data_IF_195132855050
#
_entry.id   IF_195132855050
#
_cell.length_a   1.000
_cell.length_b   1.000
_cell.length_c   1.000
_cell.angle_alpha   90.00
_cell.angle_beta   90.00
_cell.angle_gamma   90.00
#
_symmetry.space_group_name_H-M   'P 1'
#
loop_
_entity.id
_entity.type
_entity.pdbx_description
1 polymer ?
#
# COMPACT_ATOMS: atom_id res chain seq x y z
N UNK A 1 -10.83 -6.52 -34.06
CA UNK A 1 -10.04 -5.41 -32.77
C UNK A 1 -9.82 -7.21 -32.07
N UNK A 2 -10.16 -7.70 -30.83
CA UNK A 2 -9.40 -8.58 -30.04
C UNK A 2 -9.60 -9.96 -30.97
N UNK A 3 -9.51 -10.26 -32.23
CA UNK A 3 -9.32 -11.18 -32.98
C UNK A 3 -8.45 -11.32 -34.07
N UNK A 4 -7.94 -10.14 -34.49
CA UNK A 4 -6.68 -9.12 -35.34
C UNK A 4 -5.44 -9.53 -34.63
N UNK A 5 -5.68 -9.62 -33.48
CA UNK A 5 -4.81 -10.09 -32.32
C UNK A 5 -4.52 -11.54 -31.95
N UNK A 6 -3.77 -12.49 -32.30
CA UNK A 6 -3.71 -14.19 -32.27
C UNK A 6 -3.88 -14.55 -30.80
N UNK A 7 -5.07 -14.42 -30.01
CA UNK A 7 -5.19 -14.59 -28.96
C UNK A 7 -5.63 -16.40 -28.77
N UNK A 8 -5.12 -17.31 -27.82
CA UNK A 8 -4.96 -18.55 -27.56
C UNK A 8 -5.92 -19.04 -27.17
N UNK A 9 -6.52 -17.81 -25.93
CA UNK A 9 -8.33 -18.20 -24.85
C UNK A 9 -8.72 -16.91 -25.13
N UNK A 10 -9.98 -16.84 -24.83
CA UNK A 10 -10.89 -15.34 -24.59
C UNK A 10 -10.52 -15.53 -23.30
N UNK A 11 -10.14 -14.88 -21.96
CA UNK A 11 -10.14 -14.22 -20.70
C UNK A 11 -11.39 -13.23 -20.10
N UNK A 12 -12.30 -13.45 -19.76
CA UNK A 12 -13.10 -12.80 -19.07
C UNK A 12 -12.88 -12.54 -17.62
N UNK A 13 -12.52 -11.45 -17.73
CA UNK A 13 -11.92 -11.34 -16.08
C UNK A 13 -13.23 -10.16 -15.63
N UNK A 14 -13.69 -10.85 -14.67
CA UNK A 14 -15.00 -9.81 -14.12
C UNK A 14 -14.47 -9.57 -12.30
N UNK A 15 -13.46 -8.56 -12.48
CA UNK A 15 -12.73 -8.16 -11.33
C UNK A 15 -13.77 -7.43 -10.03
N UNK A 16 -15.49 -7.78 -10.19
CA UNK A 16 -15.99 -7.12 -8.85
C UNK A 16 -17.52 -8.15 -8.58
N UNK A 17 -17.42 -9.34 -9.01
CA UNK A 17 -18.60 -9.87 -8.60
C UNK A 17 -20.11 -9.49 -9.37
N UNK A 18 -19.81 -8.75 -10.63
CA UNK A 18 -21.22 -7.96 -10.99
C UNK A 18 -21.79 -9.14 -11.85
N UNK A 19 -21.35 -10.37 -12.83
CA UNK A 19 -21.46 -11.09 -13.45
C UNK A 19 -22.56 -12.28 -12.34
N UNK A 20 -24.15 -11.60 -12.94
CA UNK A 20 -25.41 -12.40 -12.25
C UNK A 20 -25.29 -13.52 -13.08
N UNK A 21 -26.17 -14.62 -12.79
CA UNK A 21 -26.20 -16.47 -12.90
C UNK A 21 -26.77 -15.56 -14.35
N UNK A 22 -27.96 -15.14 -14.71
CA UNK A 22 -28.50 -15.53 -16.11
C UNK A 22 -28.00 -14.34 -17.12
N UNK A 23 -27.33 -13.22 -16.34
CA UNK A 23 -26.22 -12.27 -17.38
C UNK A 23 -24.55 -13.56 -17.67
N UNK A 24 -24.26 -14.50 -17.10
CA UNK A 24 -22.82 -15.28 -17.27
C UNK A 24 -24.11 -15.91 -18.34
N UNK A 25 -25.03 -16.51 -18.55
CA UNK A 25 -25.57 -17.32 -19.56
C UNK A 25 -25.83 -16.53 -20.71
N UNK A 26 -26.27 -15.58 -20.54
CA UNK A 26 -26.47 -14.88 -22.33
C UNK A 26 -25.14 -14.88 -22.43
N UNK A 27 -24.03 -13.77 -22.07
CA UNK A 27 -22.90 -13.97 -22.21
C UNK A 27 -21.96 -14.42 -22.74
N UNK A 28 -22.38 -16.01 -22.20
CA UNK A 28 -21.10 -16.95 -22.64
C UNK A 28 -21.54 -17.41 -23.47
N UNK A 29 -23.15 -17.53 -23.76
CA UNK A 29 -23.37 -18.74 -24.79
C UNK A 29 -23.22 -17.83 -25.71
N UNK A 30 -23.79 -16.50 -26.70
CA UNK A 30 -23.10 -15.46 -26.57
C UNK A 30 -21.80 -15.44 -27.77
N UNK A 31 -21.15 -15.92 -27.00
CA UNK A 31 -19.15 -15.91 -26.81
C UNK A 31 -19.14 -17.38 -27.92
N UNK A 32 -19.96 -18.43 -26.99
CA UNK A 32 -19.37 -19.77 -27.59
C UNK A 32 -20.15 -19.78 -29.40
N UNK A 33 -21.14 -19.16 -29.05
CA UNK A 33 -21.65 -19.26 -30.51
C UNK A 33 -21.33 -18.39 -31.74
N UNK A 34 -20.15 -17.31 -31.26
CA UNK A 34 -19.70 -16.83 -32.07
C UNK A 34 -18.49 -17.04 -32.43
N UNK A 35 -17.76 -18.35 -31.28
CA UNK A 35 -16.43 -18.58 -31.36
C UNK A 35 -16.33 -19.94 -30.66
N UNK A 36 -16.71 -20.82 -31.46
CA UNK A 36 -16.89 -22.53 -31.02
C UNK A 36 -15.80 -22.95 -30.22
N UNK A 37 -14.73 -23.01 -31.24
CA UNK A 37 -13.20 -23.50 -31.45
C UNK A 37 -12.61 -22.79 -29.84
N UNK A 38 -13.24 -21.46 -29.18
CA UNK A 38 -11.73 -20.98 -28.49
C UNK A 38 -12.25 -20.92 -27.13
N UNK A 39 -11.15 -21.70 -26.65
CA UNK A 39 -11.64 -21.38 -25.07
C UNK A 39 -11.55 -20.34 -24.29
N UNK A 40 -12.94 -20.79 -23.62
CA UNK A 40 -13.53 -19.57 -22.47
C UNK A 40 -12.78 -19.78 -21.14
N UNK A 41 -12.65 -18.86 -20.48
CA UNK A 41 -12.06 -18.82 -18.98
C UNK A 41 -12.41 -17.62 -18.65
N UNK A 42 -13.34 -18.11 -17.79
CA UNK A 42 -13.83 -16.98 -16.39
C UNK A 42 -13.60 -16.54 -15.14
N UNK A 43 -12.97 -15.61 -15.04
CA UNK A 43 -12.95 -15.23 -13.56
C UNK A 43 -13.45 -14.01 -13.22
N UNK A 44 -14.32 -14.86 -11.43
CA UNK A 44 -14.91 -14.03 -10.94
C UNK A 44 -14.10 -13.67 -9.21
N UNK A 45 -15.03 -12.89 -8.56
CA UNK A 45 -14.91 -12.65 -7.19
C UNK A 45 -16.27 -13.34 -6.21
N UNK A 46 -16.30 -13.72 -5.08
CA UNK A 46 -17.56 -13.67 -4.35
C UNK A 46 -18.09 -13.11 -3.65
N UNK A 47 -17.38 -11.36 -3.98
CA UNK A 47 -18.10 -10.45 -3.23
C UNK A 47 -19.35 -10.23 -2.69
N UNK A 48 -20.45 -10.52 -3.63
CA UNK A 48 -21.56 -10.41 -3.58
C UNK A 48 -22.42 -11.61 -2.90
N UNK A 49 -21.44 -12.90 -2.88
CA UNK A 49 -22.38 -14.11 -2.46
C UNK A 49 -23.18 -15.13 -3.46
N UNK A 50 -22.75 -14.87 -4.87
CA UNK A 50 -23.38 -15.47 -6.25
C UNK A 50 -22.24 -15.82 -7.03
N UNK A 51 -20.69 -15.97 -6.42
CA UNK A 51 -20.04 -16.84 -6.94
C UNK A 51 -20.01 -17.82 -7.54
N UNK A 52 -20.27 -19.14 -6.50
CA UNK A 52 -20.31 -20.05 -6.95
C UNK A 52 -21.50 -20.58 -7.81
N UNK A 53 -22.71 -20.00 -7.96
CA UNK A 53 -23.97 -20.07 -8.65
C UNK A 53 -23.59 -19.39 -10.17
N UNK A 54 -23.01 -18.64 -10.29
CA UNK A 54 -22.59 -18.03 -11.04
C UNK A 54 -21.61 -18.85 -12.19
N UNK A 55 -20.59 -19.37 -12.02
CA UNK A 55 -19.26 -20.25 -12.21
C UNK A 55 -20.03 -21.84 -12.79
N UNK A 56 -21.29 -21.72 -11.52
CA UNK A 56 -22.29 -23.29 -12.54
C UNK A 56 -23.18 -22.56 -13.62
N UNK A 57 -23.62 -21.37 -13.52
CA UNK A 57 -24.59 -21.35 -14.66
C UNK A 57 -23.42 -21.15 -16.26
N UNK A 58 -22.31 -20.45 -15.63
CA UNK A 58 -20.74 -20.85 -16.69
C UNK A 58 -20.85 -21.74 -17.81
N UNK A 59 -20.61 -23.09 -16.13
CA UNK A 59 -19.94 -23.74 -17.10
C UNK A 59 -21.42 -24.83 -17.95
N UNK A 60 -22.75 -24.51 -17.51
CA UNK A 60 -23.81 -25.16 -18.12
C UNK A 60 -24.21 -24.61 -20.03
N UNK A 61 -23.07 -22.93 -19.87
CA UNK A 61 -23.13 -22.22 -21.12
C UNK A 61 -21.73 -22.82 -21.90
N UNK A 62 -21.11 -23.67 -21.18
CA UNK A 62 -19.76 -23.68 -22.21
C UNK A 62 -18.58 -23.14 -21.81
N UNK A 63 -18.46 -22.63 -20.69
CA UNK A 63 -17.03 -22.17 -20.19
C UNK A 63 -15.61 -23.30 -19.83
N UNK A 64 -14.95 -23.53 -20.14
CA UNK A 64 -14.00 -24.56 -20.41
C UNK A 64 -12.90 -24.22 -19.23
N UNK A 65 -12.82 -22.83 -18.70
CA UNK A 65 -11.65 -22.97 -17.68
C UNK A 65 -12.62 -21.81 -16.83
N UNK A 66 -12.34 -22.05 -15.63
CA UNK A 66 -13.13 -21.04 -14.36
C UNK A 66 -11.63 -21.10 -13.42
N UNK A 67 -11.74 -19.61 -12.76
CA UNK A 67 -11.22 -19.57 -11.56
C UNK A 67 -11.43 -19.09 -9.95
N UNK A 68 -11.40 -20.50 -9.17
CA UNK A 68 -11.65 -21.09 -7.60
C UNK A 68 -10.41 -20.60 -6.88
N UNK A 69 -10.64 -20.15 -5.98
CA UNK A 69 -9.65 -19.85 -4.89
C UNK A 69 -10.25 -21.93 -3.30
N UNK A 70 -8.90 -22.29 -2.96
CA UNK A 70 -8.52 -23.18 -1.85
C UNK A 70 -10.04 -22.42 -0.77
N UNK A 71 -10.61 -23.50 -0.20
CA UNK A 71 -12.40 -22.76 0.50
C UNK A 71 -11.72 -21.75 1.93
N UNK A 72 -10.52 -22.11 2.59
CA UNK A 72 -9.62 -21.56 3.74
C UNK A 72 -9.33 -20.05 2.52
N UNK A 73 -8.86 -19.46 1.92
CA UNK A 73 -8.76 -18.23 1.21
C UNK A 73 -9.99 -18.05 -0.26
N UNK A 74 -10.74 -18.20 -0.28
CA UNK A 74 -12.54 -18.47 -1.15
C UNK A 74 -12.88 -17.46 -0.34
N UNK A 75 -14.17 -16.80 -1.25
CA UNK A 75 -15.16 -16.17 -0.94
C UNK A 75 -15.39 -14.59 -0.52
N UNK A 76 -15.94 -13.88 0.42
CA UNK A 76 -15.89 -12.70 0.08
C UNK A 76 -15.03 -11.68 -0.87
N UNK A 77 -14.30 -11.19 -0.72
CA UNK A 77 -13.50 -10.34 -1.94
C UNK A 77 -12.79 -11.28 -3.01
N UNK A 78 -12.13 -12.56 -2.32
CA UNK A 78 -11.44 -13.14 -3.22
C UNK A 78 -12.32 -14.18 -4.17
N UNK A 79 -12.14 -15.16 -4.99
CA UNK A 79 -12.54 -15.93 -6.05
C UNK A 79 -13.98 -16.82 -4.86
N UNK A 80 -14.64 -17.49 -5.60
CA UNK A 80 -15.51 -18.35 -5.04
C UNK A 80 -14.40 -19.97 -4.78
N UNK A 81 -15.11 -20.65 -3.83
CA UNK A 81 -14.87 -21.90 -3.33
C UNK A 81 -14.96 -23.31 -4.19
N UNK A 82 -13.53 -23.35 -4.21
CA UNK A 82 -13.09 -24.71 -5.19
C UNK A 82 -13.68 -26.00 -4.43
N UNK A 83 -13.74 -26.22 -3.36
CA UNK A 83 -14.04 -27.35 -2.40
C UNK A 83 -15.57 -27.38 -2.98
N UNK A 84 -16.53 -25.67 -2.79
CA UNK A 84 -18.12 -26.14 -3.19
C UNK A 84 -18.19 -26.68 -4.56
N UNK A 85 -17.24 -26.01 -5.97
CA UNK A 85 -17.82 -26.45 -7.16
C UNK A 85 -17.02 -27.53 -7.58
N UNK A 86 -16.31 -27.88 -6.65
CA UNK A 86 -15.90 -29.72 -7.09
C UNK A 86 -16.98 -30.49 -6.62
N UNK A 87 -17.52 -30.26 -5.34
CA UNK A 87 -18.58 -31.21 -5.08
C UNK A 87 -19.87 -30.72 -5.92
N UNK A 88 -20.10 -29.55 -6.16
CA UNK A 88 -21.13 -29.50 -6.81
C UNK A 88 -21.86 -30.36 -8.52
N UNK A 89 -19.87 -30.37 -8.98
CA UNK A 89 -20.04 -30.91 -10.30
C UNK A 89 -19.88 -31.50 -10.25
N UNK A 90 -19.74 -32.82 -8.83
CA UNK A 90 -19.03 -34.08 -9.14
C UNK A 90 -20.30 -34.93 -9.60
N UNK A 91 -20.25 -36.04 -10.56
CA UNK A 91 -20.99 -37.10 -11.39
C UNK A 91 -22.02 -36.11 -12.24
N UNK A 92 -21.72 -35.59 -12.79
CA UNK A 92 -21.88 -34.93 -14.02
C UNK A 92 -21.13 -34.83 -15.12
N UNK A 93 -21.57 -34.40 -16.45
CA UNK A 93 -20.92 -34.33 -17.60
C UNK A 93 -19.85 -33.31 -17.71
N UNK A 94 -19.91 -32.66 -16.68
CA UNK A 94 -19.07 -31.44 -16.72
C UNK A 94 -17.81 -31.74 -15.08
N UNK A 95 -18.08 -32.96 -14.32
CA UNK A 95 -17.11 -33.33 -13.03
C UNK A 95 -15.58 -32.90 -13.69
N UNK A 96 -15.08 -31.73 -12.60
CA UNK A 96 -13.89 -31.48 -12.44
C UNK A 96 -12.57 -32.88 -12.85
N UNK A 97 -13.13 -33.86 -11.76
CA UNK A 97 -11.72 -35.00 -12.06
C UNK A 97 -11.29 -34.88 -10.99
N UNK A 98 -11.45 -33.63 -9.80
CA UNK A 98 -10.18 -33.54 -8.58
C UNK A 98 -11.03 -34.43 -7.59
N UNK A 99 -9.63 -34.89 -6.57
CA UNK A 99 -10.50 -35.07 -5.69
C UNK A 99 -10.84 -34.32 -4.44
N UNK A 100 -11.85 -34.40 -3.68
CA UNK A 100 -12.76 -34.07 -2.43
C UNK A 100 -11.33 -34.13 -1.73
N UNK A 101 -10.94 -35.33 -1.26
CA UNK A 101 -9.90 -35.12 -0.01
C UNK A 101 -8.53 -34.86 -0.36
N UNK A 102 -8.12 -34.51 -1.45
CA UNK A 102 -6.91 -33.38 -1.87
C UNK A 102 -7.48 -32.62 -1.91
N UNK A 103 -8.56 -31.65 -2.25
CA UNK A 103 -9.20 -30.43 -2.06
C UNK A 103 -9.24 -30.07 -0.04
N UNK A 104 -9.73 -31.00 0.07
CA UNK A 104 -10.03 -30.79 2.00
C UNK A 104 -8.43 -30.88 2.23
N UNK A 105 -7.66 -31.45 1.97
CA UNK A 105 -6.13 -31.32 2.42
C UNK A 105 -5.35 -30.04 2.20
N UNK A 106 -5.55 -29.95 1.19
CA UNK A 106 -4.88 -28.31 0.32
C UNK A 106 -5.19 -27.29 1.42
N UNK A 107 -6.91 -27.08 1.59
CA UNK A 107 -7.78 -26.07 2.05
C UNK A 107 -7.04 -26.31 3.95
N UNK A 108 -6.73 -27.60 4.86
CA UNK A 108 -6.70 -27.42 5.92
C UNK A 108 -5.01 -26.81 5.93
N UNK A 109 -4.00 -26.86 5.09
CA UNK A 109 -2.69 -26.42 5.21
C UNK A 109 -2.86 -24.67 5.23
N UNK A 110 -3.59 -24.72 3.92
CA UNK A 110 -4.05 -22.78 4.04
C UNK A 110 -4.89 -22.10 5.53
N UNK A 111 -5.55 -23.49 5.98
CA UNK A 111 -6.65 -22.61 7.26
C UNK A 111 -5.55 -21.86 8.51
N UNK A 112 -4.93 -23.53 8.32
CA UNK A 112 -3.25 -22.73 9.27
C UNK A 112 -2.37 -21.80 8.83
N UNK A 113 -1.93 -21.56 7.65
CA UNK A 113 -1.49 -21.11 7.37
C UNK A 113 -2.09 -19.56 7.60
N UNK A 114 -3.19 -19.26 7.09
CA UNK A 114 -3.49 -18.00 7.06
C UNK A 114 -3.57 -17.61 8.49
N UNK A 115 -3.86 -18.22 9.49
CA UNK A 115 -3.48 -17.38 10.84
C UNK A 115 -2.10 -16.82 11.02
N UNK A 116 -1.86 -17.18 10.34
CA UNK A 116 0.49 -15.87 10.66
C UNK A 116 0.21 -14.81 9.45
N UNK A 117 -1.28 -14.67 8.73
CA UNK A 117 -1.35 -13.42 8.71
C UNK A 117 -2.35 -12.63 8.96
N UNK A 118 -2.62 -12.66 10.28
CA UNK A 118 -4.09 -12.38 10.91
C UNK A 118 -3.68 -10.67 11.08
N UNK A 119 -2.00 -10.43 11.26
CA UNK A 119 -2.65 -8.43 11.34
C UNK A 119 -2.75 -8.14 9.92
N UNK A 120 -2.97 -8.65 9.21
CA UNK A 120 -3.12 -8.32 7.67
C UNK A 120 -4.40 -9.00 7.37
N UNK A 121 -5.21 -9.40 8.23
CA UNK A 121 -6.42 -10.16 7.78
C UNK A 121 -7.64 -9.20 7.54
N UNK A 122 -8.41 -9.08 6.36
CA UNK A 122 -9.39 -7.86 5.91
C UNK A 122 -10.66 -8.58 6.89
N UNK A 123 -10.52 -9.66 7.50
CA UNK A 123 -12.16 -10.38 8.21
C UNK A 123 -12.34 -9.58 9.41
N UNK A 124 -10.87 -8.78 9.53
CA UNK A 124 -11.25 -8.14 10.96
C UNK A 124 -12.03 -6.94 10.65
N UNK A 125 -12.23 -6.41 9.74
CA UNK A 125 -13.07 -5.12 9.11
C UNK A 125 -14.41 -5.66 8.20
N UNK A 126 -14.42 -6.61 8.03
CA UNK A 126 -15.46 -7.26 6.98
C UNK A 126 -15.49 -8.85 7.16
N UNK A 127 -16.84 -9.20 7.83
CA UNK A 127 -16.52 -10.18 8.19
C UNK A 127 -17.93 -11.12 6.84
N UNK A 128 -18.27 -10.21 5.36
CA UNK A 128 -19.51 -11.09 5.20
C UNK A 128 -19.20 -10.13 3.73
N UNK A 129 -19.83 -10.70 2.87
CA UNK A 129 -19.83 -10.49 1.35
C UNK A 129 -21.15 -9.41 1.45
N UNK A 130 -20.81 -8.55 0.11
CA UNK A 130 -21.70 -7.69 0.20
C UNK A 130 -22.26 -6.72 -0.66
N UNK A 131 -24.04 -7.14 -1.28
CA UNK A 131 -24.16 -6.70 -2.27
C UNK A 131 -24.50 -5.69 -2.84
N UNK A 132 -24.18 -4.62 -2.21
CA UNK A 132 -23.83 -3.27 -2.40
C UNK A 132 -23.04 -3.56 -3.67
N UNK A 133 -21.93 -3.73 -4.03
CA UNK A 133 -20.97 -4.23 -5.09
C UNK A 133 -22.14 -3.99 -6.27
N UNK A 134 -23.26 -4.44 -6.83
CA UNK A 134 -23.94 -4.12 -7.79
C UNK A 134 -24.65 -3.11 -7.92
N UNK A 135 -24.04 -1.81 -7.06
CA UNK A 135 -24.42 -0.70 -6.76
C UNK A 135 -23.57 0.69 -7.01
N UNK A 136 -22.08 0.06 -6.31
CA UNK A 136 -20.87 0.82 -6.22
C UNK A 136 -19.91 0.49 -7.22
N UNK A 137 -20.09 -0.51 -7.72
CA UNK A 137 -19.46 -1.82 -8.31
C UNK A 137 -17.68 -1.33 -7.98
N UNK A 138 -17.76 -1.41 -6.72
CA UNK A 138 -15.88 -1.11 -6.20
C UNK A 138 -15.66 -2.58 -6.35
N UNK A 139 -14.16 -2.82 -7.29
CA UNK A 139 -13.41 -4.36 -7.20
C UNK A 139 -13.15 -4.96 -6.12
N UNK A 140 -12.55 -6.58 -5.86
CA UNK A 140 -13.02 -6.68 -4.98
C UNK A 140 -11.41 -6.43 -3.98
N UNK A 141 -10.54 -6.16 -4.55
CA UNK A 141 -9.08 -6.06 -3.90
C UNK A 141 -8.99 -4.15 -3.63
N UNK A 142 -9.84 -3.72 -4.34
CA UNK A 142 -10.19 -2.37 -4.11
C UNK A 142 -10.95 -2.07 -3.00
N UNK A 143 -12.08 -2.74 -2.68
CA UNK A 143 -13.12 -3.06 -1.49
C UNK A 143 -12.24 -2.69 -0.20
N UNK A 144 -11.44 -3.68 -0.04
CA UNK A 144 -10.86 -4.02 1.30
C UNK A 144 -9.89 -2.74 1.31
N UNK A 145 -8.91 -2.39 0.05
CA UNK A 145 -8.16 -1.75 0.24
C UNK A 145 -8.83 0.03 0.60
N UNK A 146 -9.72 0.25 0.10
CA UNK A 146 -10.68 1.15 0.12
C UNK A 146 -10.74 1.86 1.74
N UNK A 147 -11.32 0.28 2.26
CA UNK A 147 -11.82 0.63 3.62
C UNK A 147 -10.76 0.79 4.57
N UNK A 148 -9.68 0.29 4.04
CA UNK A 148 -8.49 0.38 5.20
C UNK A 148 -8.07 2.00 4.79
N UNK A 149 -8.10 2.34 3.93
CA UNK A 149 -7.52 3.56 3.39
C UNK A 149 -8.26 4.63 4.49
N UNK A 150 -9.64 4.69 4.19
CA UNK A 150 -10.73 5.36 5.22
C UNK A 150 -10.61 5.05 6.75
N UNK A 151 -10.50 4.27 7.19
CA UNK A 151 -9.63 3.98 8.79
C UNK A 151 -8.04 5.01 8.65
N UNK A 152 -7.31 4.89 7.57
CA UNK A 152 -6.44 5.45 8.31
C UNK A 152 -6.47 7.42 7.91
N UNK A 153 -7.60 7.29 7.41
CA UNK A 153 -7.83 8.85 7.02
C UNK A 153 -8.83 9.46 8.23
N UNK A 154 -8.97 8.46 9.24
CA UNK A 154 -9.99 8.65 10.23
C UNK A 154 -11.56 8.59 9.67
N UNK A 155 -11.78 8.13 8.58
CA UNK A 155 -12.88 8.56 7.50
C UNK A 155 -13.92 7.32 8.22
N UNK A 156 -13.18 5.91 8.55
CA UNK A 156 -13.80 4.97 8.81
C UNK A 156 -15.53 4.70 9.29
N UNK A 157 -16.00 5.41 9.84
CA UNK A 157 -17.15 5.66 10.47
C UNK A 157 -18.21 6.31 9.29
N UNK A 158 -17.59 6.86 8.24
CA UNK A 158 -17.74 7.47 6.82
C UNK A 158 -17.83 6.37 5.70
N UNK A 159 -17.69 5.33 6.05
CA UNK A 159 -17.26 4.37 4.75
C UNK A 159 -18.75 4.12 3.97
N UNK A 160 -19.57 4.59 4.41
CA UNK A 160 -21.34 3.99 3.70
C UNK A 160 -20.97 5.39 2.68
N UNK A 161 -20.92 6.28 3.18
CA UNK A 161 -20.82 7.35 2.65
C UNK A 161 -19.49 7.39 1.18
N UNK A 162 -18.42 7.18 1.66
CA UNK A 162 -17.13 6.83 0.74
C UNK A 162 -17.50 5.69 -0.57
N UNK A 163 -18.44 4.95 -0.19
CA UNK A 163 -19.10 4.37 -1.25
C UNK A 163 -20.28 4.88 -2.37
N UNK A 164 -21.24 4.94 -1.42
CA UNK A 164 -21.97 6.09 -2.35
C UNK A 164 -21.56 7.14 -3.32
N UNK A 165 -20.32 8.07 -3.10
CA UNK A 165 -19.43 8.75 -3.37
C UNK A 165 -18.69 8.47 -4.41
N UNK A 166 -18.10 6.75 -4.22
CA UNK A 166 -17.65 6.21 -5.26
C UNK A 166 -18.72 5.99 -6.66
N UNK A 167 -20.14 5.79 -6.53
CA UNK A 167 -20.87 5.32 -7.57
C UNK A 167 -20.93 7.19 -8.14
N UNK A 168 -20.91 8.13 -7.82
CA UNK A 168 -21.15 9.66 -7.76
C UNK A 168 -20.16 10.09 -8.61
N UNK A 169 -18.45 9.44 -8.56
CA UNK A 169 -17.22 9.81 -8.77
C UNK A 169 -17.03 9.09 -10.26
N UNK A 170 -17.62 7.94 -10.14
CA UNK A 170 -17.99 7.04 -11.66
C UNK A 170 -18.65 7.77 -12.21
N UNK A 171 -19.66 8.13 -11.93
CA UNK A 171 -20.62 9.10 -13.21
C UNK A 171 -19.97 10.38 -13.57
N UNK A 172 -19.34 11.04 -12.56
CA UNK A 172 -18.59 12.46 -12.91
C UNK A 172 -17.31 11.81 -13.49
N UNK A 173 -16.92 10.69 -13.32
CA UNK A 173 -15.53 10.27 -14.78
C UNK A 173 -16.50 9.78 -16.25
N UNK A 174 -17.75 9.22 -16.24
CA UNK A 174 -18.32 9.04 -17.35
C UNK A 174 -18.33 7.64 -17.44
N UNK A 175 -18.55 7.40 -16.11
CA UNK A 175 -19.06 5.52 -16.20
C UNK A 175 -18.33 4.94 -16.72
N UNK A 176 -17.02 4.56 -16.32
CA UNK A 176 -15.60 3.90 -16.57
C UNK A 176 -15.58 2.57 -16.13
N UNK A 177 -15.11 1.70 -16.87
CA UNK A 177 -14.28 0.24 -16.32
C UNK A 177 -13.64 0.35 -15.03
N UNK A 178 -13.73 0.18 -14.04
CA UNK A 178 -13.01 0.11 -12.72
C UNK A 178 -12.41 -0.80 -12.93
N UNK A 179 -10.95 -0.80 -13.04
CA UNK A 179 -9.60 -1.97 -12.58
C UNK A 179 -8.69 -1.09 -12.25
N UNK A 180 -7.85 -1.52 -11.91
CA UNK A 180 -6.32 -0.97 -11.63
C UNK A 180 -5.86 -0.40 -12.66
N UNK A 181 -5.37 0.90 -13.21
CA UNK A 181 -5.49 1.88 -12.13
C UNK A 181 -6.68 3.05 -12.17
N UNK A 182 -7.48 2.55 -12.80
CA UNK A 182 -9.15 3.36 -13.17
C UNK A 182 -9.81 2.81 -11.88
N UNK A 183 -9.89 1.70 -10.80
CA UNK A 183 -10.67 1.82 -9.93
C UNK A 183 -9.76 2.39 -8.76
N UNK A 184 -8.79 3.41 -8.82
CA UNK A 184 -8.12 3.86 -7.68
C UNK A 184 -8.35 5.36 -7.98
N UNK A 185 -8.69 5.30 -9.13
CA UNK A 185 -8.88 6.84 -9.49
C UNK A 185 -10.13 7.42 -8.95
N UNK A 186 -11.33 6.43 -9.47
CA UNK A 186 -12.65 6.86 -8.63
C UNK A 186 -12.76 6.86 -7.12
N UNK A 187 -12.09 6.29 -6.80
CA UNK A 187 -11.43 5.73 -5.00
C UNK A 187 -10.66 7.28 -4.31
N UNK A 188 -9.67 7.91 -4.97
CA UNK A 188 -9.23 8.55 -4.44
C UNK A 188 -10.12 10.30 -4.96
N UNK A 189 -10.97 9.93 -5.84
CA UNK A 189 -12.12 11.31 -6.06
C UNK A 189 -13.23 11.10 -4.73
N UNK A 190 -13.34 9.76 -4.94
CA UNK A 190 -14.81 9.37 -4.24
C UNK A 190 -14.20 10.36 -2.61
N UNK A 191 -13.12 9.51 -2.06
CA UNK A 191 -12.06 10.35 -0.97
C UNK A 191 -12.24 11.77 -0.75
N UNK A 192 -11.87 12.43 -1.94
CA UNK A 192 -11.65 13.86 -1.73
C UNK A 192 -12.98 14.10 -1.91
N UNK A 193 -14.03 13.77 -2.37
CA UNK A 193 -15.70 14.56 -2.26
C UNK A 193 -15.91 14.13 -1.05
N UNK A 194 -15.95 13.44 -0.10
CA UNK A 194 -15.88 12.91 1.42
C UNK A 194 -15.00 14.09 2.02
N UNK A 195 -13.99 13.90 2.06
CA UNK A 195 -13.25 14.99 2.71
C UNK A 195 -13.18 16.31 2.51
N UNK A 196 -13.85 17.18 1.84
CA UNK A 196 -14.21 18.34 1.39
C UNK A 196 -15.82 18.43 1.38
N UNK A 197 -16.53 17.84 1.79
CA UNK A 197 -18.02 17.48 1.98
C UNK A 197 -18.68 18.05 0.73
N UNK A 198 -18.13 17.83 -0.66
CA UNK A 198 -18.29 18.04 -2.43
C UNK A 198 -19.69 16.89 -2.60
N UNK A 199 -20.71 17.25 -3.11
CA UNK A 199 -22.04 16.60 -4.28
C UNK A 199 -21.04 16.99 -5.43
N UNK A 200 -21.69 16.32 -6.29
CA UNK A 200 -21.46 15.64 -7.49
C UNK A 200 -21.54 17.54 -8.68
N UNK A 201 -22.79 17.90 -8.40
CA UNK A 201 -22.59 19.15 -8.80
C UNK A 201 -21.81 19.99 -8.44
N UNK A 202 -21.33 20.39 -6.95
CA UNK A 202 -20.72 21.38 -6.22
C UNK A 202 -18.76 21.21 -7.01
N UNK A 203 -18.59 19.60 -7.26
CA UNK A 203 -17.35 19.43 -7.99
C UNK A 203 -17.91 19.89 -9.72
N UNK A 204 -18.65 19.77 -9.96
CA UNK A 204 -19.00 20.46 -12.15
C UNK A 204 -18.59 21.86 -12.00
N UNK A 205 -19.27 22.64 -10.64
CA UNK A 205 -19.55 24.17 -10.58
C UNK A 205 -18.10 24.43 -10.27
N UNK A 206 -17.55 23.75 -9.72
CA UNK A 206 -16.02 24.81 -8.59
C UNK A 206 -15.12 23.64 -9.31
N UNK A 207 -15.25 23.24 -10.00
CA UNK A 207 -14.15 22.06 -10.88
C UNK A 207 -12.36 23.19 -11.16
N UNK A 208 -12.60 24.18 -11.80
CA UNK A 208 -11.56 25.08 -11.62
C UNK A 208 -10.90 25.71 -10.90
N UNK A 209 -11.50 25.23 -9.62
CA UNK A 209 -10.94 25.72 -8.48
C UNK A 209 -10.64 25.01 -6.99
N UNK A 210 -11.19 23.43 -7.64
CA UNK A 210 -10.45 22.64 -6.90
C UNK A 210 -9.08 21.87 -7.07
N UNK A 211 -8.17 21.47 -6.14
CA UNK A 211 -7.02 21.13 -5.82
C UNK A 211 -7.47 19.40 -6.29
N UNK A 212 -8.12 18.33 -7.43
CA UNK A 212 -7.86 17.65 -7.60
C UNK A 212 -6.92 16.43 -7.29
N UNK A 213 -7.29 14.98 -6.88
CA UNK A 213 -6.01 14.33 -6.92
C UNK A 213 -5.08 14.17 -7.90
N UNK A 214 -3.87 13.85 -7.94
CA UNK A 214 -3.32 13.71 -9.31
C UNK A 214 -3.33 12.65 -10.29
N UNK A 215 -3.82 11.56 -9.61
CA UNK A 215 -4.49 10.21 -10.18
C UNK A 215 -5.82 11.03 -11.32
N UNK A 216 -6.81 11.78 -10.62
CA UNK A 216 -7.64 11.86 -11.57
C UNK A 216 -7.68 13.22 -12.35
N UNK A 217 -6.22 13.84 -12.07
CA UNK A 217 -5.53 14.94 -13.36
C UNK A 217 -5.04 14.06 -14.38
N UNK A 218 -4.20 12.92 -14.10
CA UNK A 218 -3.13 12.20 -15.00
C UNK A 218 -4.50 11.46 -16.05
N UNK A 219 -5.64 10.67 -14.87
CA UNK A 219 -6.60 10.39 -15.73
C UNK A 219 -7.30 11.26 -17.12
N UNK A 220 -7.71 12.69 -16.57
CA UNK A 220 -8.11 13.25 -17.70
C UNK A 220 -7.24 14.09 -18.53
N UNK A 221 -6.02 13.67 -18.49
CA UNK A 221 -4.84 13.94 -19.30
C UNK A 221 -4.75 13.00 -20.24
N UNK A 222 -5.17 12.07 -20.04
CA UNK A 222 -5.04 11.06 -20.35
C UNK A 222 -3.49 9.88 -20.74
N UNK A 223 -3.24 10.14 -19.49
CA UNK A 223 -1.99 9.38 -18.99
C UNK A 223 -2.50 7.43 -18.94
N UNK A 224 -3.60 7.51 -18.49
CA UNK A 224 -4.06 5.84 -18.28
C UNK A 224 -4.84 5.20 -20.25
N UNK A 225 -4.71 6.30 -20.88
CA UNK A 225 -5.71 5.68 -21.71
C UNK A 225 -6.95 6.71 -22.06
N UNK A 226 -7.35 5.96 -22.91
CA UNK A 226 -8.91 6.92 -23.00
C UNK A 226 -10.20 5.74 -22.92
N UNK A 227 -11.25 6.17 -22.22
CA UNK A 227 -12.21 5.45 -21.66
C UNK A 227 -13.09 5.61 -23.05
N UNK A 228 -13.99 4.48 -23.26
CA UNK A 228 -15.14 4.01 -23.82
C UNK A 228 -16.01 5.03 -23.97
N UNK A 229 -16.43 6.05 -24.73
CA UNK A 229 -17.32 7.20 -24.87
C UNK A 229 -16.54 8.35 -24.91
N UNK A 230 -15.63 8.11 -24.77
CA UNK A 230 -14.32 9.23 -24.56
C UNK A 230 -14.42 10.30 -22.65
N UNK A 231 -14.14 11.18 -22.38
CA UNK A 231 -13.65 12.34 -21.32
C UNK A 231 -15.03 12.71 -21.21
N UNK A 232 -15.88 13.33 -19.96
CA UNK A 232 -16.85 13.92 -20.11
C UNK A 232 -16.61 15.13 -20.25
N UNK A 233 -16.83 16.34 -21.02
CA UNK A 233 -16.88 17.61 -21.23
C UNK A 233 -18.33 18.29 -19.83
N UNK A 234 -18.11 19.28 -19.65
CA UNK A 234 -16.77 20.06 -19.56
C UNK A 234 -15.92 19.96 -18.48
N UNK A 235 -16.15 18.86 -17.79
CA UNK A 235 -15.46 18.65 -16.72
C UNK A 235 -14.05 18.07 -16.98
N UNK A 236 -13.82 17.60 -17.74
CA UNK A 236 -12.30 17.30 -18.23
C UNK A 236 -11.39 18.52 -18.26
N UNK A 237 -12.26 19.45 -19.07
CA UNK A 237 -11.29 20.78 -19.50
C UNK A 237 -11.02 21.32 -18.52
N UNK A 238 -12.04 21.43 -17.28
CA UNK A 238 -11.80 22.30 -16.36
C UNK A 238 -10.90 21.84 -15.44
N UNK A 239 -10.58 20.14 -15.23
CA UNK A 239 -9.68 19.93 -14.32
C UNK A 239 -8.20 19.63 -14.96
N UNK A 240 -8.05 19.58 -16.31
CA UNK A 240 -7.04 19.26 -17.25
C UNK A 240 -6.59 20.16 -18.53
N UNK A 241 -5.95 20.62 -18.82
CA UNK A 241 -6.26 21.78 -20.09
C UNK A 241 -4.83 20.55 -20.67
N UNK A 242 -4.24 20.12 -20.03
CA UNK A 242 -3.34 19.22 -20.92
C UNK A 242 -3.75 17.54 -21.60
N UNK A 243 -3.89 17.36 -22.51
CA UNK A 243 -5.23 16.67 -23.12
C UNK A 243 -4.14 15.88 -24.21
N UNK A 244 -3.58 14.10 -24.05
CA UNK A 244 -3.08 13.23 -24.71
C UNK A 244 -4.29 13.05 -26.08
N UNK A 245 -3.74 12.41 -27.31
CA UNK A 245 -4.44 12.16 -28.36
C UNK A 245 -4.42 10.96 -28.71
N UNK A 246 -3.08 9.79 -28.39
CA UNK A 246 -2.57 9.24 -28.63
C UNK A 246 -2.25 8.41 -27.41
N UNK A 247 -1.86 7.02 -27.50
CA UNK A 247 -1.46 6.10 -26.65
C UNK A 247 -0.06 6.50 -25.90
N UNK A 248 0.47 6.68 -25.00
CA UNK A 248 1.23 7.66 -24.06
C UNK A 248 2.47 6.43 -24.49
N UNK A 249 2.52 5.23 -24.27
CA UNK A 249 3.76 4.41 -24.99
C UNK A 249 3.93 4.40 -26.24
N UNK A 250 3.79 5.32 -27.44
CA UNK A 250 3.54 5.53 -28.59
C UNK A 250 5.06 6.33 -28.76
N UNK A 251 5.39 7.34 -27.53
CA UNK A 251 6.26 8.51 -28.07
C UNK A 251 7.58 7.93 -26.83
N UNK A 252 7.46 7.31 -25.64
CA UNK A 252 8.24 6.76 -25.00
C UNK A 252 9.89 6.38 -26.15
N UNK A 253 10.55 6.56 -25.45
CA UNK A 253 12.03 6.25 -26.34
C UNK A 253 12.36 5.03 -25.46
N UNK A 254 13.23 3.50 -25.74
CA UNK A 254 13.60 2.45 -25.61
C UNK A 254 14.05 2.37 -24.54
N UNK A 255 14.02 2.03 -22.96
CA UNK A 255 14.50 2.17 -22.18
C UNK A 255 16.02 1.52 -21.93
N UNK A 256 16.72 2.19 -21.65
CA UNK A 256 18.46 1.91 -21.60
C UNK A 256 18.21 1.00 -20.46
N UNK A 257 18.61 -0.45 -20.62
CA UNK A 257 19.21 -1.17 -19.63
C UNK A 257 20.53 -1.07 -18.99
N UNK A 258 21.40 -0.99 -20.21
CA UNK A 258 22.44 -1.21 -19.94
C UNK A 258 22.96 0.08 -19.28
N UNK A 259 22.73 1.35 -19.51
CA UNK A 259 23.01 2.28 -18.90
C UNK A 259 22.29 1.97 -17.06
N UNK A 260 21.29 1.28 -16.68
CA UNK A 260 20.93 1.19 -15.17
C UNK A 260 21.34 -0.08 -14.67
N UNK A 261 21.74 -0.81 -15.59
CA UNK A 261 22.95 -1.61 -14.81
C UNK A 261 24.18 -1.33 -14.71
N UNK A 262 24.64 -0.61 -15.02
CA UNK A 262 26.26 0.25 -14.76
C UNK A 262 25.92 0.66 -14.11
N UNK A 263 24.51 1.91 -13.55
CA UNK A 263 24.50 2.75 -12.57
C UNK A 263 24.41 1.62 -11.34
N UNK A 264 23.40 0.21 -11.29
CA UNK A 264 23.22 -0.49 -10.00
C UNK A 264 24.44 -1.14 -9.69
N UNK A 265 25.45 -1.59 -10.66
CA UNK A 265 26.60 -2.09 -10.40
C UNK A 265 27.52 -1.12 -9.66
N UNK A 266 27.40 0.23 -10.05
CA UNK A 266 28.05 1.35 -9.27
C UNK A 266 27.64 1.69 -7.86
N UNK A 267 26.06 1.63 -7.86
CA UNK A 267 25.69 1.58 -6.27
C UNK A 267 25.88 1.06 -5.61
N UNK A 268 25.47 -0.31 -5.78
CA UNK A 268 25.36 -1.26 -5.17
C UNK A 268 26.90 -2.53 -5.01
N UNK A 269 27.51 -2.26 -5.75
CA UNK A 269 29.08 -3.22 -6.41
C UNK A 269 28.42 -4.65 -6.16
N UNK A 270 27.45 -5.12 -6.54
CA UNK A 270 27.08 -6.55 -7.45
C UNK A 270 26.53 -6.38 -8.25
N UNK A 271 26.37 -7.58 -8.98
CA UNK A 271 25.85 -7.88 -10.72
C UNK A 271 24.43 -8.40 -10.25
N UNK A 272 24.08 -7.98 -11.16
CA UNK A 272 22.67 -7.62 -11.68
C UNK A 272 22.30 -9.02 -12.50
N UNK A 273 21.13 -9.33 -12.38
CA UNK A 273 20.52 -10.33 -13.49
C UNK A 273 18.59 -9.22 -14.03
N UNK A 274 18.63 -9.79 -15.26
CA UNK A 274 17.44 -9.64 -15.99
C UNK A 274 16.26 -8.79 -14.88
N UNK A 275 15.83 -10.18 -13.96
CA UNK A 275 15.07 -9.91 -13.04
C UNK A 275 15.28 -8.53 -12.30
N UNK A 276 16.26 -8.34 -11.96
CA UNK A 276 16.85 -7.29 -11.00
C UNK A 276 16.62 -6.15 -11.87
N UNK A 277 16.99 -5.79 -13.15
CA UNK A 277 17.26 -4.85 -13.64
C UNK A 277 15.65 -4.44 -14.45
N UNK A 278 14.60 -5.34 -14.81
CA UNK A 278 13.65 -4.91 -15.06
C UNK A 278 12.76 -4.72 -13.34
N UNK A 279 13.45 -4.99 -12.20
CA UNK A 279 12.49 -5.09 -10.98
C UNK A 279 12.93 -3.31 -10.89
N UNK A 280 13.74 -2.98 -11.10
CA UNK A 280 14.27 -1.96 -10.57
C UNK A 280 14.45 -0.45 -11.72
N UNK A 281 13.70 -0.91 -13.20
CA UNK A 281 12.81 -0.56 -14.05
C UNK A 281 11.67 0.11 -13.43
N UNK A 282 10.98 -0.97 -13.11
CA UNK A 282 9.45 -0.80 -12.48
C UNK A 282 9.24 -0.35 -11.74
N UNK A 283 10.07 -0.29 -10.47
CA UNK A 283 10.18 0.30 -9.35
C UNK A 283 11.20 0.66 -8.56
N UNK A 284 11.83 1.76 -9.52
CA UNK A 284 13.51 2.25 -9.05
C UNK A 284 13.98 2.44 -7.55
N UNK A 285 12.96 2.94 -6.70
CA UNK A 285 12.78 3.27 -5.53
C UNK A 285 12.77 2.37 -4.51
N UNK A 286 11.53 1.60 -4.75
CA UNK A 286 11.27 0.47 -4.09
C UNK A 286 12.23 -0.31 -4.03
N UNK A 287 12.63 -1.05 -4.63
CA UNK A 287 14.25 -1.74 -5.58
C UNK A 287 15.53 -1.24 -4.79
N UNK A 288 15.41 0.03 -4.56
CA UNK A 288 17.11 0.54 -4.04
C UNK A 288 16.63 0.69 -2.29
N UNK A 289 15.34 0.96 -1.79
CA UNK A 289 14.91 0.64 -0.48
C UNK A 289 15.10 -0.95 -0.19
N UNK A 290 14.93 -1.70 -1.23
CA UNK A 290 15.00 -3.54 -1.03
C UNK A 290 16.75 -3.74 -0.79
N UNK A 291 17.06 -3.34 -1.94
CA UNK A 291 18.34 -3.66 -1.65
C UNK A 291 19.42 -3.47 -0.45
N UNK A 292 18.82 -1.80 -0.05
CA UNK A 292 19.75 -1.59 1.34
C UNK A 292 18.71 -2.20 2.58
N UNK A 293 17.63 -2.59 2.74
CA UNK A 293 16.74 -3.36 3.36
C UNK A 293 17.80 -4.96 3.34
N UNK A 294 18.23 -6.02 2.48
CA UNK A 294 18.69 -6.70 2.03
C UNK A 294 20.16 -6.73 2.75
N UNK A 295 20.99 -5.28 2.56
CA UNK A 295 22.51 -5.60 2.96
C UNK A 295 22.41 -4.94 4.50
N UNK A 296 21.56 -4.47 5.45
CA UNK A 296 21.57 -4.71 6.44
C UNK A 296 20.94 -5.98 7.21
N UNK A 297 20.35 -6.79 6.78
CA UNK A 297 19.60 -7.98 7.25
C UNK A 297 19.62 -9.56 6.53
N UNK A 298 20.27 -9.42 5.30
CA UNK A 298 20.64 -10.53 4.67
C UNK A 298 18.83 -10.96 4.22
N UNK A 299 19.50 -12.19 3.90
CA UNK A 299 17.88 -13.05 3.08
C UNK A 299 16.99 -13.49 4.11
N UNK A 300 15.72 -12.08 3.88
CA UNK A 300 15.23 -12.53 5.23
C UNK A 300 13.77 -13.66 4.75
N UNK A 301 13.78 -13.97 3.28
CA UNK A 301 12.59 -14.45 2.40
C UNK A 301 12.58 -16.03 3.02
N UNK A 302 14.16 -16.25 4.13
CA UNK A 302 14.49 -17.86 4.16
C UNK A 302 13.98 -17.94 5.91
N UNK A 303 13.55 -16.98 6.53
CA UNK A 303 12.53 -17.01 7.73
C UNK A 303 11.43 -17.53 8.13
N UNK A 304 10.81 -18.26 8.73
CA UNK A 304 9.58 -18.87 9.12
C UNK A 304 8.78 -17.67 9.02
N UNK A 305 7.43 -17.45 8.26
CA UNK A 305 6.40 -16.25 8.72
C UNK A 305 6.28 -15.38 9.77
N UNK A 306 6.49 -16.51 11.01
CA UNK A 306 6.03 -15.74 12.35
C UNK A 306 7.20 -15.30 13.31
N UNK A 307 8.56 -15.87 12.65
CA UNK A 307 9.98 -15.18 12.77
C UNK A 307 10.19 -13.70 12.33
N UNK A 308 9.50 -13.73 10.66
CA UNK A 308 9.86 -12.71 9.64
C UNK A 308 8.83 -11.88 10.73
N UNK A 309 7.20 -11.79 11.14
CA UNK A 309 6.84 -10.47 11.30
C UNK A 309 6.85 -10.45 13.08
N UNK A 310 7.38 -11.73 13.63
CA UNK A 310 7.20 -11.19 15.37
C UNK A 310 8.17 -11.20 16.07
N UNK A 311 9.21 -11.76 15.53
CA UNK A 311 10.53 -12.69 16.07
C UNK A 311 9.99 -13.61 16.92
N UNK A 312 11.36 -13.95 17.25
CA UNK A 312 11.38 -15.05 18.59
C UNK A 312 11.31 -14.79 19.43
N UNK A 313 10.43 -16.08 20.12
CA UNK A 313 10.22 -15.91 21.86
C UNK A 313 12.09 -15.91 22.81
N UNK A 314 11.96 -15.74 23.97
CA UNK A 314 13.25 -15.72 24.74
C UNK A 314 12.94 -17.62 25.13
N UNK A 315 14.00 -18.39 25.16
CA UNK A 315 14.16 -19.53 25.20
C UNK A 315 13.41 -20.48 23.85
N UNK A 316 13.60 -19.78 22.84
CA UNK A 316 12.62 -20.49 21.58
C UNK A 316 13.49 -20.30 20.74
N UNK A 317 14.06 -21.74 19.94
CA UNK A 317 15.07 -22.34 18.67
C UNK A 317 14.50 -22.75 17.70
N UNK A 318 15.48 -22.08 16.69
CA UNK A 318 14.26 -22.18 15.78
C UNK A 318 15.22 -22.33 13.93
N UNK A 319 15.22 -23.19 13.05
CA UNK A 319 15.89 -23.58 12.20
C UNK A 319 16.13 -22.22 11.62
N UNK A 320 17.02 -21.72 10.51
CA UNK A 320 17.38 -21.17 9.38
C UNK A 320 18.01 -22.00 8.14
N UNK A 321 17.43 -22.03 6.96
CA UNK A 321 18.02 -22.21 5.91
C UNK A 321 18.42 -21.23 5.20
N UNK A 322 19.99 -21.27 4.79
CA UNK A 322 20.05 -19.95 3.94
C UNK A 322 20.74 -20.85 2.78
N UNK A 323 21.53 -22.32 2.64
CA UNK A 323 21.82 -22.30 1.37
C UNK A 323 21.89 -24.19 1.80
N UNK A 324 21.43 -24.65 0.31
CA UNK A 324 21.76 -26.12 0.71
C UNK A 324 22.60 -26.34 1.10
N UNK A 325 22.22 -27.14 2.19
CA UNK A 325 23.45 -28.10 3.36
C UNK A 325 24.36 -26.80 4.20
N UNK A 326 23.29 -25.87 4.71
CA UNK A 326 23.72 -24.71 5.81
C UNK A 326 22.49 -24.60 6.26
N UNK A 327 22.23 -25.13 7.63
CA UNK A 327 21.45 -24.22 8.53
C UNK A 327 22.02 -23.51 9.63
N UNK A 328 21.17 -22.30 10.23
CA UNK A 328 21.35 -21.77 11.40
C UNK A 328 20.82 -22.46 12.38
N UNK A 329 20.97 -22.87 13.68
CA UNK A 329 20.22 -23.11 14.74
C UNK A 329 20.52 -22.10 15.45
N UNK A 330 19.18 -20.61 15.46
CA UNK A 330 19.27 -19.66 16.59
C UNK A 330 18.33 -20.15 17.63
N UNK A 331 19.03 -19.44 19.04
CA UNK A 331 18.08 -19.78 19.87
C UNK A 331 18.09 -18.46 20.73
N UNK A 332 17.09 -17.41 21.32
CA UNK A 332 17.04 -15.99 21.68
C UNK A 332 17.28 -16.48 23.35
N UNK A 333 17.66 -15.93 24.02
CA UNK A 333 18.37 -16.60 25.32
C UNK A 333 17.47 -15.30 26.56
N UNK A 334 17.95 -14.52 25.84
CA UNK A 334 17.97 -12.66 27.09
C UNK A 334 17.80 -11.62 25.70
N UNK A 335 16.74 -10.45 26.56
CA UNK A 335 16.93 -9.04 26.14
C UNK A 335 17.12 -8.47 27.20
N UNK A 336 17.98 -7.46 26.73
CA UNK A 336 18.14 -6.71 27.80
C UNK A 336 17.88 -5.50 28.36
N UNK A 337 17.72 -4.71 29.60
CA UNK A 337 17.57 -3.56 29.99
C UNK A 337 17.50 -2.28 28.51
N UNK A 338 16.84 -1.21 28.62
CA UNK A 338 16.85 -0.14 27.81
C UNK A 338 17.63 0.73 28.12
N UNK A 339 19.46 0.90 27.10
CA UNK A 339 20.32 1.50 27.63
C UNK A 339 20.25 2.70 27.72
N UNK A 340 20.75 3.93 28.42
CA UNK A 340 20.42 5.42 28.07
C UNK A 340 21.04 5.77 26.42
N UNK A 341 21.52 4.83 25.57
CA UNK A 341 20.90 5.45 24.03
C UNK A 341 20.11 4.95 23.51
N UNK A 342 18.83 4.31 24.28
CA UNK A 342 17.87 3.93 23.64
C UNK A 342 18.10 3.30 23.04
N UNK A 343 19.32 1.86 22.91
CA UNK A 343 19.28 0.49 23.32
C UNK A 343 18.75 -0.95 23.99
N UNK A 344 18.77 -2.01 23.24
CA UNK A 344 18.95 -3.38 23.71
C UNK A 344 19.91 -4.20 23.07
N UNK A 345 20.73 -4.99 24.48
CA UNK A 345 21.56 -5.89 24.15
C UNK A 345 20.59 -7.14 23.92
N UNK A 346 20.38 -7.72 22.94
CA UNK A 346 19.64 -9.46 22.54
C UNK A 346 20.73 -10.07 22.32
N UNK A 347 20.79 -11.60 23.66
CA UNK A 347 21.49 -12.78 23.60
C UNK A 347 20.86 -13.70 22.88
N UNK A 348 21.87 -14.09 22.05
CA UNK A 348 21.60 -16.15 21.36
C UNK A 348 22.11 -16.51 21.42
N UNK A 349 22.44 -17.63 21.22
CA UNK A 349 22.76 -18.56 20.82
C UNK A 349 22.91 -19.07 18.99
N UNK A 350 24.17 -18.91 18.20
CA UNK A 350 23.64 -19.53 17.47
C UNK A 350 25.02 -20.98 16.99
N UNK A 351 24.45 -22.00 16.20
CA UNK A 351 24.91 -23.37 16.17
C UNK A 351 25.98 -23.62 17.49
N UNK A 352 24.97 -23.64 18.57
CA UNK A 352 25.88 -23.60 20.00
C UNK A 352 26.98 -22.36 20.46
N UNK A 353 27.13 -21.30 19.83
CA UNK A 353 28.14 -20.54 20.36
C UNK A 353 26.99 -18.97 20.74
N UNK A 354 27.65 -19.00 21.67
CA UNK A 354 26.88 -17.10 22.25
C UNK A 354 27.10 -16.24 21.98
N UNK A 355 26.22 -15.29 21.35
CA UNK A 355 26.34 -14.02 20.75
C UNK A 355 25.71 -13.04 21.21
N UNK A 356 25.95 -11.41 21.35
CA UNK A 356 24.91 -10.76 21.27
C UNK A 356 25.09 -9.33 20.75
N UNK A 357 24.10 -8.63 20.31
CA UNK A 357 23.81 -8.03 19.53
C UNK A 357 22.93 -6.12 20.02
N UNK A 358 23.60 -5.19 19.87
CA UNK A 358 23.21 -4.03 20.65
C UNK A 358 21.57 -3.67 18.99
N UNK A 359 20.62 -3.62 19.65
CA UNK A 359 19.13 -3.47 19.05
C UNK A 359 19.11 -1.95 19.31
N UNK A 360 19.28 -1.02 18.65
CA UNK A 360 18.58 0.67 18.73
C UNK A 360 16.52 0.06 18.92
N UNK A 361 16.06 0.71 20.38
CA UNK A 361 14.75 0.26 20.61
C UNK A 361 13.93 1.76 19.69
N UNK A 362 13.26 1.29 18.33
CA UNK A 362 12.61 2.43 17.59
C UNK A 362 11.42 3.11 18.49
N UNK A 363 10.99 2.51 19.57
CA UNK A 363 9.71 2.64 20.09
C UNK A 363 10.15 3.63 21.59
N UNK A 364 10.98 3.16 22.38
CA UNK A 364 11.81 3.85 23.16
C UNK A 364 12.73 4.96 22.43
N UNK A 365 13.53 5.77 21.44
CA UNK A 365 13.82 6.48 21.18
C UNK A 365 12.90 7.40 20.71
N UNK A 366 11.63 7.37 20.09
CA UNK A 366 10.46 8.04 20.17
C UNK A 366 10.18 8.90 21.11
N UNK A 367 10.61 8.50 22.25
CA UNK A 367 10.49 9.36 23.43
C UNK A 367 11.67 9.95 24.20
N UNK A 368 12.88 9.57 23.63
CA UNK A 368 14.14 10.03 23.78
C UNK A 368 14.72 11.33 22.88
N UNK A 369 14.25 12.16 23.07
CA UNK A 369 15.48 13.52 22.26
C UNK A 369 16.14 13.48 23.28
N UNK A 370 17.70 13.17 23.32
CA UNK A 370 18.61 14.15 24.13
C UNK A 370 19.07 15.60 23.65
N UNK A 371 18.31 16.52 23.63
CA UNK A 371 18.74 17.84 23.15
C UNK A 371 20.13 18.36 24.31
N UNK A 372 21.37 18.65 23.94
CA UNK A 372 22.43 19.07 24.11
C UNK A 372 22.25 20.24 25.28
N UNK A 373 22.68 20.53 26.35
CA UNK A 373 21.97 21.34 26.97
C UNK A 373 22.93 22.87 26.73
N UNK A 374 22.20 24.40 26.97
CA UNK A 374 22.97 25.43 26.84
C UNK A 374 24.38 25.60 28.09
N UNK A 375 25.43 25.85 27.45
CA UNK A 375 26.59 26.46 27.93
C UNK A 375 26.46 27.32 29.05
N UNK A 376 26.39 27.55 30.31
CA UNK A 376 26.26 27.87 31.24
C UNK A 376 27.40 29.19 31.43
N UNK A 377 26.95 30.31 31.06
CA UNK A 377 28.28 31.56 31.00
C UNK A 377 28.58 32.21 29.92
N UNK A 378 27.82 31.22 28.32
CA UNK A 378 28.03 31.52 27.00
C UNK A 378 27.06 32.19 26.88
N UNK A 379 27.55 33.45 26.17
CA UNK A 379 25.80 34.16 25.87
C UNK A 379 25.36 33.85 24.69
N UNK A 380 26.24 33.84 23.54
CA UNK A 380 25.82 32.74 22.51
C UNK A 380 25.07 31.39 22.68
N UNK A 381 25.03 30.54 23.45
CA UNK A 381 24.63 29.39 23.71
C UNK A 381 23.34 29.88 24.25
N UNK A 382 21.87 29.90 23.80
CA UNK A 382 20.54 30.07 23.65
C UNK A 382 20.08 28.46 24.21
N UNK A 383 19.12 28.82 25.60
CA UNK A 383 18.92 28.10 25.90
C UNK A 383 17.23 27.53 26.25
N UNK A 384 16.38 26.72 26.14
CA UNK A 384 15.02 26.87 25.94
C UNK A 384 14.83 27.15 27.72
N UNK A 385 13.95 28.58 28.46
CA UNK A 385 13.70 28.61 29.75
C UNK A 385 12.92 27.95 29.93
N UNK A 386 11.96 26.98 29.89
CA UNK A 386 11.10 26.37 30.30
C UNK A 386 10.87 25.35 29.25
N UNK A 387 10.60 23.55 29.98
CA UNK A 387 9.61 22.38 29.11
C UNK A 387 8.58 22.96 28.23
N UNK A 388 8.50 22.66 26.74
CA UNK A 388 7.49 22.90 26.13
C UNK A 388 7.53 22.87 24.51
N UNK A 389 6.99 22.99 23.65
CA UNK A 389 6.64 22.95 22.02
C UNK A 389 7.00 24.05 21.61
N UNK A 390 8.40 23.75 20.63
CA UNK A 390 8.44 25.11 19.34
C UNK A 390 7.36 25.03 18.64
N UNK A 391 6.48 26.01 18.60
CA UNK A 391 5.05 26.44 17.87
C UNK A 391 6.07 26.67 16.25
N UNK A 392 7.31 27.55 16.35
CA UNK A 392 7.46 28.15 15.14
C UNK A 392 9.56 28.58 15.37
N UNK A 393 9.79 28.72 14.39
CA UNK A 393 11.41 29.21 14.07
C UNK A 393 11.43 30.31 13.20
N UNK A 394 11.80 31.53 13.61
CA UNK A 394 11.65 32.79 12.39
C UNK A 394 13.10 33.13 12.27
N UNK A 395 14.39 32.09 12.44
CA UNK A 395 15.46 32.38 11.28
C UNK A 395 16.16 30.84 11.05
N UNK A 396 17.33 31.11 10.37
CA UNK A 396 17.91 30.38 9.48
C UNK A 396 19.69 30.34 9.92
N UNK A 397 20.07 29.15 10.21
CA UNK A 397 21.54 29.16 10.10
C UNK A 397 22.28 29.48 9.06
N UNK A 398 23.05 30.74 9.19
CA UNK A 398 23.50 32.16 9.22
C UNK A 398 22.79 33.20 8.66
N UNK A 399 21.80 33.29 9.33
CA UNK A 399 20.93 34.79 9.39
C UNK A 399 21.66 35.45 10.75
N UNK A 400 22.00 36.86 10.41
CA UNK A 400 22.69 37.73 11.39
C UNK A 400 21.14 38.14 11.73
N UNK A 401 21.56 38.07 13.42
CA UNK A 401 20.10 38.93 14.30
C UNK A 401 20.78 39.69 15.48
N UNK A 402 20.01 40.80 15.90
CA UNK A 402 20.16 41.67 16.71
C UNK A 402 19.46 41.07 17.97
N UNK A 403 20.33 41.73 19.15
CA UNK A 403 20.01 41.56 20.36
C UNK A 403 18.64 42.31 21.15
N UNK A 404 18.12 40.95 20.66
CA UNK A 404 16.09 41.26 21.61
C UNK A 404 15.13 41.15 20.54
N UNK A 405 16.11 40.26 19.09
CA UNK A 405 15.28 39.55 18.16
C UNK A 405 14.46 38.07 18.36
N UNK A 406 13.65 38.43 17.91
CA UNK A 406 12.52 36.74 18.21
C UNK A 406 13.31 35.65 17.18
N UNK A 407 13.41 34.78 17.60
CA UNK A 407 14.35 33.55 17.12
C UNK A 407 13.05 32.50 16.92
N UNK A 408 12.43 32.10 18.28
CA UNK A 408 11.39 31.32 18.03
C UNK A 408 10.08 31.61 19.08
N UNK A 409 8.72 30.84 18.58
CA UNK A 409 7.98 30.68 19.80
C UNK A 409 8.07 29.56 20.00
N UNK A 410 7.97 29.29 22.11
CA UNK A 410 7.63 28.14 22.45
C UNK A 410 6.34 27.87 23.25
N UNK A 411 5.16 26.97 22.90
CA UNK A 411 4.08 26.95 23.60
C UNK A 411 4.53 25.79 24.80
N UNK A 412 3.75 26.44 26.11
CA UNK A 412 4.23 25.71 27.28
C UNK A 412 2.87 25.93 28.08
N UNK A 413 2.03 24.88 28.14
CA UNK A 413 0.58 24.90 29.07
C UNK A 413 -0.46 25.98 28.91
N UNK A 414 -0.53 25.81 27.41
CA UNK A 414 -1.51 26.78 26.51
C UNK A 414 -0.92 28.68 26.51
N UNK A 415 0.33 28.63 27.22
CA UNK A 415 0.89 29.93 26.99
C UNK A 415 1.72 30.04 25.99
N UNK A 416 2.20 31.10 25.23
CA UNK A 416 3.17 31.18 24.24
C UNK A 416 4.40 32.39 24.37
N UNK A 417 5.37 31.72 24.34
CA UNK A 417 6.40 32.72 24.86
C UNK A 417 7.59 33.02 23.77
N UNK A 418 7.95 34.14 22.84
CA UNK A 418 8.50 34.24 22.37
C UNK A 418 10.48 34.18 23.13
N UNK A 419 11.51 32.99 22.21
CA UNK A 419 12.84 33.07 22.31
C UNK A 419 13.18 34.21 21.74
N UNK A 420 14.16 35.14 22.43
CA UNK A 420 14.59 36.27 21.61
C UNK A 420 16.60 36.49 22.01
N UNK A 421 17.14 37.05 20.85
CA UNK A 421 18.46 36.55 20.79
C UNK A 421 19.29 37.48 21.89
N UNK A 422 20.18 36.95 22.97
CA UNK A 422 20.51 37.84 24.52
C UNK A 422 22.14 38.65 23.75
N UNK A 423 22.21 38.38 22.33
CA UNK A 423 23.41 39.41 21.66
C UNK A 423 23.34 39.26 20.15
N UNK A 424 23.41 40.61 19.27
CA UNK A 424 23.47 40.39 18.17
C UNK A 424 24.77 39.81 17.55
N UNK A 425 24.96 39.08 16.43
CA UNK A 425 26.09 37.88 15.94
C UNK A 425 25.19 37.09 14.72
N UNK A 426 25.82 36.17 14.46
CA UNK A 426 25.27 35.37 13.34
C UNK A 426 24.92 34.02 13.83
N UNK A 427 23.58 33.38 13.31
CA UNK A 427 22.96 31.98 14.02
C UNK A 427 24.18 31.10 12.90
N UNK A 428 24.75 30.38 14.17
CA UNK A 428 26.23 29.75 13.76
C UNK A 428 24.99 28.08 13.09
N UNK A 429 24.43 27.88 14.33
CA UNK A 429 23.92 26.34 14.17
C UNK A 429 22.56 26.29 15.04
N UNK A 430 21.61 25.94 14.53
CA UNK A 430 20.14 25.48 15.01
C UNK A 430 20.21 24.56 15.55
N UNK A 431 19.43 23.56 16.50
CA UNK A 431 19.57 22.42 17.55
C UNK A 431 17.98 21.99 17.29
N UNK A 432 17.12 22.47 17.06
CA UNK A 432 15.94 21.80 17.16
C UNK A 432 14.74 22.44 15.72
N UNK A 433 13.61 21.64 16.09
CA UNK A 433 12.58 22.16 14.30
C UNK A 433 11.48 22.14 15.47
N UNK A 434 10.49 22.97 14.21
CA UNK A 434 9.13 23.29 14.85
C UNK A 434 8.32 21.96 14.84
N UNK A 435 7.36 22.00 15.99
CA UNK A 435 6.96 20.68 16.49
C UNK A 435 7.62 20.10 17.87
N UNK A 436 8.63 20.78 17.59
CA UNK A 436 9.60 19.40 18.65
C UNK A 436 9.25 19.92 20.40
N UNK A 437 9.22 19.14 21.05
CA UNK A 437 9.18 19.27 22.32
C UNK A 437 10.76 19.52 23.20
N UNK A 438 11.26 20.43 23.98
CA UNK A 438 11.97 20.87 24.33
C UNK A 438 11.72 20.84 26.08
N UNK A 439 13.01 20.12 26.47
CA UNK A 439 13.18 20.57 28.61
C UNK A 439 14.12 21.82 28.73
N UNK A 440 13.63 22.08 30.17
CA UNK A 440 14.15 23.26 30.45
C UNK A 440 16.10 23.41 29.91
N UNK A 441 16.50 24.41 30.20
CA UNK A 441 18.12 24.16 29.26
C UNK A 441 18.37 23.67 28.20
N UNK A 442 17.29 23.26 27.26
CA UNK A 442 17.91 22.65 25.72
C UNK A 442 18.12 23.77 25.35
N UNK A 443 19.71 23.24 25.04
CA UNK A 443 20.47 24.25 23.59
C UNK A 443 19.39 24.18 22.15
N UNK A 444 19.13 25.59 21.66
CA UNK A 444 18.08 25.52 20.55
C UNK A 444 19.12 26.24 19.80
N UNK A 445 19.89 27.23 19.72
CA UNK A 445 20.41 28.33 18.29
C UNK A 445 21.99 28.45 19.68
N UNK A 446 22.90 28.48 18.29
CA UNK A 446 24.46 28.99 18.79
C UNK A 446 24.49 30.33 17.87
N UNK A 447 24.73 31.41 18.23
CA UNK A 447 24.69 32.96 17.70
C UNK A 447 26.33 33.06 18.45
N UNK A 448 27.27 33.21 17.10
CA UNK A 448 28.59 33.84 17.02
C UNK A 448 28.45 34.93 16.88
#
# INVERSE_FOLDING_TARGET
MVREIHYNCFINRMYHSLLKPNAARILLSAIRDRYPDIPIHLHTHDTAGAGVACLLAAVESGVDIVDVAVDSMSGLTSQPSMGALVACLKHTDTDTGLSSEDVSTYSAYWEQTRSLYAPFECTTTMRSGNADVYENQIPGGQYTNLQFQSYSLGLGDQFENVKRKYTEANQLLGDIIKVTPSSKIVGDLAQFMVQNDLSAQQVLDRAEELSFPSSVIEFFSGEIGFPYGGFPEPLRTKVSQKAKTERVGSHMEPFDFDKLAKQLKEKFKRDFDERDLLSAALYPKVFDEFEEFRKIYGPVDRLPTRMFFVGPKIAEEFPVDLETGKMLHIKTLAVGELTKAGEREVFFEMNGQLRSILISDKEATKSISFHPKALKGVKGSVGSPMPGELVTINVKDGDVVEKGQKLATLSAMKMEMSITAPISGCIKKIYVSSGMKVSGDDLLFDIE
#
